data_IF_834685779184
#
_entry.id   IF_834685779184
#
_cell.length_a   1.000
_cell.length_b   1.000
_cell.length_c   1.000
_cell.angle_alpha   90.00
_cell.angle_beta   90.00
_cell.angle_gamma   90.00
#
_symmetry.space_group_name_H-M   'P 1'
#
loop_
_entity.id
_entity.type
_entity.pdbx_description
1 polymer ?
#
# COMPACT_ATOMS: atom_id res chain seq x y z
N UNK A 1 -3.02 11.03 -6.46
CA UNK A 1 -4.34 10.25 -6.63
C UNK A 1 -4.23 9.53 -4.79
N UNK A 2 -5.73 9.83 -4.42
CA UNK A 2 -5.49 10.04 -2.38
C UNK A 2 -6.54 8.17 -2.84
N UNK A 3 -5.57 7.25 -1.99
CA UNK A 3 -5.83 6.14 -1.19
C UNK A 3 -6.41 6.19 -0.18
N UNK A 4 -7.29 5.15 0.69
CA UNK A 4 -7.72 5.38 1.99
C UNK A 4 -7.12 4.47 2.53
N UNK A 5 -6.22 3.28 2.14
CA UNK A 5 -5.87 2.12 2.80
C UNK A 5 -3.89 2.32 2.87
N UNK A 6 -3.46 2.95 1.61
CA UNK A 6 -2.33 3.31 0.95
C UNK A 6 -1.66 5.17 0.91
N UNK A 7 -0.52 5.41 1.59
CA UNK A 7 0.74 6.60 1.02
C UNK A 7 1.21 5.95 -0.04
N UNK A 8 1.25 7.07 -0.92
CA UNK A 8 2.34 7.23 -2.26
C UNK A 8 2.92 8.08 -2.11
N UNK A 9 4.10 8.15 -2.06
CA UNK A 9 4.90 8.93 -2.51
C UNK A 9 6.12 8.61 -3.83
N UNK A 10 6.60 10.04 -4.70
CA UNK A 10 7.63 9.13 -5.32
C UNK A 10 8.92 10.26 -5.28
N UNK A 11 10.17 9.77 -5.07
CA UNK A 11 10.96 10.72 -5.23
C UNK A 11 11.95 10.00 -5.72
N UNK A 12 12.85 11.00 -6.75
CA UNK A 12 14.34 9.90 -7.41
C UNK A 12 14.11 8.99 -7.78
N UNK A 13 13.13 8.55 -8.19
CA UNK A 13 12.93 7.72 -9.22
C UNK A 13 12.19 6.29 -8.42
N UNK A 14 11.79 6.54 -6.94
CA UNK A 14 11.83 6.10 -5.75
C UNK A 14 10.39 5.99 -5.47
N UNK A 15 9.54 4.84 -5.88
CA UNK A 15 8.13 4.99 -5.27
C UNK A 15 7.59 4.22 -3.56
N UNK A 16 7.62 5.10 -2.73
CA UNK A 16 7.31 4.78 -1.37
C UNK A 16 6.16 4.30 -1.29
N UNK A 17 5.86 3.06 -1.46
CA UNK A 17 4.42 2.68 -1.13
C UNK A 17 3.93 2.52 0.53
N UNK A 18 2.90 2.75 0.95
CA UNK A 18 3.31 2.84 2.97
C UNK A 18 1.64 1.66 2.94
N UNK A 19 1.97 0.97 3.28
CA UNK A 19 0.22 0.66 3.68
C UNK A 19 -0.12 1.52 5.27
N UNK A 20 -1.46 2.02 5.15
CA UNK A 20 -1.94 3.03 5.68
C UNK A 20 -2.89 2.72 6.72
N UNK A 21 -2.94 1.26 7.80
CA UNK A 21 -3.89 1.31 8.65
C UNK A 21 -3.59 1.13 9.71
N UNK A 22 -2.62 1.60 10.38
CA UNK A 22 -1.71 1.50 11.71
C UNK A 22 -2.74 1.12 12.87
N UNK A 23 -3.84 1.35 12.94
CA UNK A 23 -4.95 1.09 14.15
C UNK A 23 -5.39 -0.10 13.64
N UNK A 24 -5.46 -0.75 12.73
CA UNK A 24 -5.34 -2.37 12.41
C UNK A 24 -4.48 -3.15 12.25
N UNK A 25 -3.19 -2.76 12.28
CA UNK A 25 -1.89 -3.32 12.18
C UNK A 25 -1.82 -3.72 10.76
N UNK A 26 -2.09 -2.96 9.73
CA UNK A 26 -1.47 -2.93 8.50
C UNK A 26 -2.54 -3.75 7.58
N UNK A 27 -3.64 -4.57 8.68
CA UNK A 27 -3.92 -5.92 7.99
C UNK A 27 -5.24 -5.29 6.19
N UNK A 28 -4.84 -6.19 5.68
CA UNK A 28 -5.40 -5.96 4.41
C UNK A 28 -7.03 -6.32 4.17
N UNK A 29 -7.86 -5.46 3.87
CA UNK A 29 -9.46 -5.26 3.77
C UNK A 29 -9.63 -5.58 1.97
N UNK A 30 -10.68 -5.37 1.31
CA UNK A 30 -11.09 -5.78 0.55
C UNK A 30 -10.39 -3.88 -0.02
N UNK A 31 -10.61 -3.02 0.25
CA UNK A 31 -10.44 -1.72 -0.15
C UNK A 31 -8.46 -1.67 0.14
N UNK A 32 -8.01 -2.08 0.70
CA UNK A 32 -6.38 -2.00 0.44
C UNK A 32 -5.98 -3.53 -0.77
N UNK A 33 -6.62 -4.37 -1.14
CA UNK A 33 -6.50 -5.21 -2.03
C UNK A 33 -6.98 -4.37 -3.44
N UNK A 34 -7.68 -3.74 -3.79
CA UNK A 34 -8.32 -3.14 -5.14
C UNK A 34 -7.03 -2.15 -4.93
N UNK A 35 -6.77 -1.38 -4.21
CA UNK A 35 -6.05 -0.13 -3.90
C UNK A 35 -4.48 -0.52 -4.32
N UNK A 36 -3.94 -1.75 -3.27
CA UNK A 36 -2.72 -2.26 -4.23
C UNK A 36 -2.71 -2.83 -5.58
N UNK A 37 -3.51 -3.49 -5.89
CA UNK A 37 -3.76 -3.78 -7.51
C UNK A 37 -3.66 -2.50 -8.46
N UNK A 38 -4.09 -1.50 -7.87
CA UNK A 38 -4.14 -0.30 -8.75
C UNK A 38 -2.43 0.71 -8.47
N UNK A 39 -2.10 0.56 -7.22
CA UNK A 39 -1.10 0.92 -7.07
C UNK A 39 0.02 0.53 -7.95
N UNK A 40 -0.08 -0.89 -7.90
CA UNK A 40 1.18 -1.55 -8.95
C UNK A 40 1.25 -2.02 -10.04
N UNK A 41 0.24 -1.79 -10.62
CA UNK A 41 -0.11 -1.73 -11.91
C UNK A 41 0.13 -0.65 -12.25
N UNK A 42 0.05 0.83 -11.90
CA UNK A 42 0.12 1.77 -11.99
C UNK A 42 1.80 2.15 -12.09
N UNK A 43 2.71 2.19 -11.12
CA UNK A 43 4.19 2.28 -11.04
C UNK A 43 4.68 1.09 -11.30
N UNK A 44 4.18 -0.29 -12.66
CA UNK A 44 5.15 -0.66 -13.00
C UNK A 44 5.01 -0.27 -14.65
N UNK A 45 4.15 0.81 -15.02
CA UNK A 45 3.75 1.33 -15.93
C UNK A 45 4.20 2.66 -16.13
N UNK A 46 4.60 3.29 -14.85
CA UNK A 46 5.62 4.38 -14.77
C UNK A 46 6.94 4.70 -15.19
N UNK A 47 7.56 5.09 -16.22
CA UNK A 47 9.03 5.10 -16.49
C UNK A 47 9.69 6.10 -15.91
N UNK A 48 9.11 6.73 -14.71
CA UNK A 48 9.87 7.55 -13.52
C UNK A 48 9.81 6.89 -12.82
N UNK A 49 9.03 5.59 -12.31
CA UNK A 49 9.72 4.84 -11.39
C UNK A 49 10.55 3.63 -11.46
N UNK A 50 11.64 3.53 -11.00
CA UNK A 50 12.51 2.56 -11.17
C UNK A 50 13.02 1.64 -9.69
N UNK A 51 12.21 1.83 -8.61
CA UNK A 51 12.46 1.02 -7.30
C UNK A 51 11.00 1.42 -6.59
N UNK A 52 10.60 0.08 -6.28
CA UNK A 52 9.23 0.68 -5.02
C UNK A 52 9.62 -0.27 -3.86
N UNK A 53 9.32 0.85 -3.25
CA UNK A 53 9.82 0.47 -1.67
C UNK A 53 8.36 0.09 -0.84
N UNK A 54 7.77 -1.15 -0.38
CA UNK A 54 6.83 -1.67 0.38
C UNK A 54 7.30 -1.36 1.71
N UNK A 55 6.50 -1.09 2.56
CA UNK A 55 6.57 -0.37 3.90
C UNK A 55 5.00 -0.33 4.55
N UNK A 56 5.06 -0.10 5.99
CA UNK A 56 3.99 -0.30 7.07
C UNK A 56 4.16 1.30 7.44
N UNK A 57 3.31 1.84 7.60
CA UNK A 57 2.68 2.84 9.06
C UNK A 57 2.62 2.36 10.46
N UNK A 58 2.93 2.99 11.12
CA UNK A 58 2.96 2.82 12.64
C UNK A 58 4.16 1.58 12.86
N UNK A 59 3.77 0.52 13.83
CA UNK A 59 4.87 -0.55 14.66
C UNK A 59 4.70 -1.83 13.82
N UNK A 60 3.55 -1.73 12.55
CA UNK A 60 3.55 -3.33 11.98
C UNK A 60 3.91 -2.97 10.56
N UNK A 61 4.53 -3.63 10.05
CA UNK A 61 3.99 -4.09 7.86
C UNK A 61 2.94 -4.01 7.97
N UNK A 62 2.12 -5.64 8.61
CA UNK A 62 0.97 -6.00 8.29
C UNK A 62 0.99 -7.08 8.68
N UNK A 63 -0.42 -7.45 9.32
CA UNK A 63 -0.66 -8.41 10.20
C UNK A 63 -1.30 -9.61 9.46
N UNK A 64 -1.83 -9.11 8.03
CA UNK A 64 -2.19 -10.31 7.28
C UNK A 64 -3.62 -9.62 6.69
N UNK A 65 -4.56 -10.92 6.51
CA UNK A 65 -6.22 -10.85 6.15
C UNK A 65 -6.60 -9.82 7.53
N UNK A 66 -7.60 -9.05 7.28
CA UNK A 66 -8.62 -8.38 7.98
C UNK A 66 -9.43 -9.30 8.17
N UNK A 67 -9.03 -9.90 9.58
CA UNK A 67 -10.77 -10.99 9.72
C UNK A 67 -11.92 -10.49 9.62
N UNK A 68 -12.41 -8.75 9.35
CA UNK A 68 -13.74 -8.47 9.03
C UNK A 68 -14.16 -9.52 7.68
N UNK A 69 -12.98 -9.84 7.04
CA UNK A 69 -13.39 -10.40 5.45
C UNK A 69 -13.69 -11.25 5.56
N UNK A 70 -13.53 -12.60 6.55
CA UNK A 70 -13.95 -13.78 6.76
C UNK A 70 -15.26 -14.61 6.65
N UNK A 71 -16.11 -13.44 7.23
CA UNK A 71 -17.30 -13.41 7.99
C UNK A 71 -18.73 -12.84 7.21
#
# INVERSE_FOLDING_TARGET
MTYKTFLLDIDDKIAHVRLNRPQKANALDATAWEEMQTIFRTLDQDPAVRVIILSGEGKHFCAGIDLSQLM
#
